data_IF_562702445967
#
_entry.id   IF_562702445967
#
_cell.length_a   1.000
_cell.length_b   1.000
_cell.length_c   1.000
_cell.angle_alpha   90.00
_cell.angle_beta   90.00
_cell.angle_gamma   90.00
#
_symmetry.space_group_name_H-M   'P 1'
#
loop_
_entity.id
_entity.type
_entity.pdbx_description
1 polymer ?
#
# COMPACT_ATOMS: atom_id res chain seq x y z
N UNK A 1 19.79 -0.41 -9.91
CA UNK A 1 18.62 -0.86 -8.94
C UNK A 1 17.87 -0.07 -9.36
N UNK A 2 16.29 -0.64 -9.35
CA UNK A 2 14.81 0.40 -9.51
C UNK A 2 15.36 1.42 -7.86
N UNK A 3 14.48 1.89 -8.18
CA UNK A 3 14.54 3.30 -7.00
C UNK A 3 13.63 2.55 -5.71
N UNK A 4 13.70 2.70 -4.55
CA UNK A 4 13.18 2.07 -3.35
C UNK A 4 12.19 2.46 -3.33
N UNK A 5 10.52 1.82 -3.05
CA UNK A 5 9.32 2.47 -2.23
C UNK A 5 9.52 2.61 -0.41
N UNK A 6 8.66 2.97 -0.27
CA UNK A 6 9.33 3.42 1.38
C UNK A 6 7.38 3.38 1.82
N UNK A 7 7.29 2.59 2.77
CA UNK A 7 5.39 2.46 3.24
C UNK A 7 5.96 3.08 4.34
N UNK A 8 5.23 3.90 5.05
CA UNK A 8 4.82 5.08 6.09
C UNK A 8 3.41 4.86 7.09
N UNK A 9 3.86 4.39 7.76
CA UNK A 9 2.73 4.01 9.30
C UNK A 9 2.60 5.23 9.69
N UNK A 10 1.18 5.44 9.40
CA UNK A 10 0.85 6.91 9.86
C UNK A 10 -0.16 6.95 11.06
N UNK A 11 -1.17 5.35 11.37
CA UNK A 11 -1.34 4.90 12.77
C UNK A 11 -1.30 3.43 12.88
N UNK A 12 -1.18 2.69 14.01
CA UNK A 12 -1.09 1.87 13.90
C UNK A 12 -2.11 0.48 14.77
N UNK A 13 -3.16 1.65 15.52
CA UNK A 13 -3.77 1.43 16.65
C UNK A 13 -4.97 0.29 16.27
N UNK A 14 -5.84 -0.65 16.80
CA UNK A 14 -6.82 -0.92 16.49
C UNK A 14 -8.03 -0.50 17.33
N UNK A 15 -9.19 0.28 16.63
CA UNK A 15 -10.73 0.48 17.02
C UNK A 15 -10.24 1.85 17.89
N UNK A 16 -9.69 2.02 18.92
CA UNK A 16 -9.82 3.44 19.86
C UNK A 16 -7.83 3.81 19.02
N UNK A 17 -7.64 5.38 19.18
CA UNK A 17 -5.92 5.24 19.78
C UNK A 17 -5.85 5.41 20.48
N UNK A 18 -4.66 5.62 21.14
CA UNK A 18 -4.22 5.89 22.18
C UNK A 18 -3.11 6.87 22.20
N UNK A 19 -2.75 7.54 23.35
CA UNK A 19 -1.55 8.51 23.11
C UNK A 19 0.28 8.02 22.40
N UNK A 20 0.27 6.90 22.14
CA UNK A 20 1.17 6.06 21.39
C UNK A 20 1.23 5.77 20.08
N UNK A 21 -0.19 5.56 19.50
CA UNK A 21 -0.93 4.89 18.57
C UNK A 21 -2.19 5.66 17.72
N UNK A 22 -1.79 6.22 16.94
CA UNK A 22 -3.25 6.97 15.94
C UNK A 22 -4.12 5.52 15.65
N UNK A 23 -5.36 5.90 15.38
CA UNK A 23 -5.96 4.86 14.02
C UNK A 23 -5.18 4.67 12.25
N UNK A 24 -5.55 3.57 12.23
CA UNK A 24 -5.16 2.74 11.00
C UNK A 24 -5.37 3.88 9.99
N UNK A 25 -3.54 4.51 9.31
CA UNK A 25 -3.58 4.67 8.50
C UNK A 25 -2.16 4.60 7.87
N UNK A 26 -2.13 3.70 6.45
CA UNK A 26 -0.37 3.91 6.24
C UNK A 26 -0.48 4.57 4.58
N UNK A 27 0.72 4.67 4.44
CA UNK A 27 1.18 5.35 2.77
C UNK A 27 2.26 4.72 2.52
N UNK A 28 1.84 4.19 0.91
CA UNK A 28 2.83 3.80 -0.14
C UNK A 28 4.01 4.53 -1.05
N UNK A 29 4.62 5.45 -1.07
CA UNK A 29 5.56 6.02 -1.99
C UNK A 29 6.03 5.46 -3.13
N UNK A 30 6.25 5.74 -4.31
CA UNK A 30 6.33 4.94 -5.29
C UNK A 30 7.81 5.35 -5.77
N UNK A 31 7.96 4.82 -6.57
CA UNK A 31 9.61 5.35 -6.65
C UNK A 31 9.55 6.42 -8.23
N UNK A 32 8.54 7.13 -8.18
CA UNK A 32 7.86 8.45 -9.33
C UNK A 32 7.97 9.23 -8.11
N UNK A 33 8.07 9.25 -6.94
CA UNK A 33 7.61 9.95 -5.70
C UNK A 33 6.21 10.07 -5.36
N UNK A 34 5.18 9.39 -6.45
CA UNK A 34 3.62 9.09 -6.15
C UNK A 34 3.38 8.78 -4.81
N UNK A 35 2.20 8.83 -3.78
CA UNK A 35 1.47 8.66 -2.18
C UNK A 35 0.57 7.96 -3.00
N UNK A 36 0.56 6.53 -2.74
CA UNK A 36 -1.11 6.16 -1.90
C UNK A 36 -1.56 5.56 -1.03
N UNK A 37 -2.32 6.36 -0.11
CA UNK A 37 -2.57 6.01 1.25
C UNK A 37 -3.95 5.32 1.40
N UNK A 38 -3.78 4.08 2.55
CA UNK A 38 -4.64 2.86 2.40
C UNK A 38 -4.99 2.97 4.17
N UNK A 39 -6.18 3.38 4.13
CA UNK A 39 -7.01 3.81 5.15
C UNK A 39 -7.05 5.32 5.78
N UNK A 40 -8.16 5.93 6.06
CA UNK A 40 -7.50 7.33 6.86
C UNK A 40 -8.63 7.41 7.56
N UNK A 41 -7.95 6.64 8.94
CA UNK A 41 -8.67 6.89 10.27
C UNK A 41 -8.54 8.50 11.00
N UNK A 42 -9.26 8.73 12.28
CA UNK A 42 -9.07 10.18 12.84
C UNK A 42 -7.40 10.58 13.06
N UNK A 43 -7.37 11.70 12.89
CA UNK A 43 -6.47 12.35 12.83
C UNK A 43 -5.11 12.23 12.12
N UNK A 44 -5.53 11.14 10.80
CA UNK A 44 -4.45 10.81 10.11
C UNK A 44 -3.51 12.09 9.43
N UNK A 45 -4.15 13.46 8.54
CA UNK A 45 -3.83 14.46 8.21
C UNK A 45 -2.79 14.93 9.48
N UNK A 46 -3.29 14.58 10.44
CA UNK A 46 -2.12 15.59 11.54
C UNK A 46 -0.59 14.27 12.02
N UNK A 47 -0.99 12.68 11.55
CA UNK A 47 0.07 12.25 11.50
C UNK A 47 0.89 12.39 10.17
N UNK A 48 0.32 12.67 9.22
CA UNK A 48 1.34 13.49 7.71
C UNK A 48 2.41 14.64 7.91
N UNK A 49 1.65 15.22 8.82
CA UNK A 49 2.17 16.17 9.19
C UNK A 49 3.72 16.06 10.12
N UNK A 50 3.56 15.25 10.91
CA UNK A 50 4.60 14.47 11.59
C UNK A 50 6.13 13.64 10.96
N UNK A 51 5.24 12.79 9.84
CA UNK A 51 6.27 12.41 9.44
C UNK A 51 7.81 13.82 9.12
N UNK A 52 8.70 12.68 9.63
CA UNK A 52 10.39 12.70 9.16
C UNK A 52 10.62 12.99 7.63
N UNK A 53 11.75 13.99 7.38
CA UNK A 53 11.94 14.50 6.17
C UNK A 53 10.73 15.24 5.49
N UNK A 54 9.82 15.70 6.26
CA UNK A 54 8.58 16.17 5.62
C UNK A 54 7.57 15.14 4.57
N UNK A 55 6.20 15.31 4.86
CA UNK A 55 5.44 14.80 3.77
C UNK A 55 5.05 15.24 2.82
N UNK A 56 5.36 15.09 1.42
CA UNK A 56 4.59 16.02 0.03
C UNK A 56 3.26 15.67 -0.18
N UNK A 57 2.35 16.77 0.44
CA UNK A 57 1.02 16.33 0.13
C UNK A 57 1.04 16.25 -1.21
N UNK A 58 1.41 16.99 -1.70
CA UNK A 58 1.13 17.23 -3.47
C UNK A 58 1.39 15.94 -4.15
N UNK A 59 1.83 15.31 -3.26
CA UNK A 59 2.01 13.53 -4.32
C UNK A 59 0.98 12.52 -3.86
N UNK A 60 0.12 12.74 -2.99
CA UNK A 60 -0.85 12.40 -2.26
C UNK A 60 -2.33 12.39 -3.31
N UNK A 61 -2.38 11.14 -4.20
CA UNK A 61 -3.71 11.69 -4.83
C UNK A 61 -4.87 10.70 -5.12
N UNK A 62 -4.45 9.35 -4.08
CA UNK A 62 -5.13 8.39 -4.27
C UNK A 62 -5.07 7.72 -2.80
N UNK A 63 -6.41 8.04 -2.74
CA UNK A 63 -6.85 6.65 -1.19
C UNK A 63 -7.33 5.79 -1.23
N UNK A 64 -6.90 4.37 -0.76
CA UNK A 64 -7.97 3.30 -0.81
C UNK A 64 -8.36 2.86 0.54
N UNK A 65 -9.58 2.76 0.88
CA UNK A 65 -10.45 2.11 1.95
C UNK A 65 -10.37 0.71 2.05
N UNK A 66 -10.46 0.05 3.11
CA UNK A 66 -10.65 -1.07 3.18
C UNK A 66 -11.88 -1.72 3.35
N UNK A 67 -12.60 -0.94 4.89
CA UNK A 67 -14.04 -0.76 4.90
C UNK A 67 -14.76 -0.02 5.93
N UNK A 68 -15.64 0.04 5.95
CA UNK A 68 -16.35 0.94 6.74
C UNK A 68 -16.48 1.56 8.03
N UNK A 69 -15.63 1.11 8.54
CA UNK A 69 -15.31 1.61 10.39
C UNK A 69 -14.88 2.71 10.44
N UNK A 70 -15.09 3.60 11.51
CA UNK A 70 -14.75 5.08 12.04
C UNK A 70 -13.10 4.98 11.87
N UNK A 71 -12.40 3.82 12.80
CA UNK A 71 -11.03 4.23 12.68
C UNK A 71 -10.34 4.25 11.51
N UNK A 72 -10.69 3.79 10.44
CA UNK A 72 -10.33 3.16 9.12
C UNK A 72 -10.92 4.60 7.93
N UNK A 73 -12.07 5.59 8.60
CA UNK A 73 -12.27 6.13 7.28
C UNK A 73 -12.58 7.73 8.38
N UNK A 74 -12.78 7.75 9.30
CA UNK A 74 -13.31 9.34 9.43
C UNK A 74 -12.43 10.42 9.53
N UNK A 75 -11.07 9.97 9.17
CA UNK A 75 -10.41 10.83 9.06
C UNK A 75 -9.95 11.36 7.49
N UNK A 76 -10.99 11.04 6.49
CA UNK A 76 -11.15 11.02 5.28
C UNK A 76 -11.51 12.60 4.75
N UNK A 77 -12.62 12.94 5.48
CA UNK A 77 -13.17 14.12 5.34
C UNK A 77 -12.43 15.61 5.53
N UNK A 78 -11.40 15.25 6.92
CA UNK A 78 -10.97 16.18 7.05
C UNK A 78 -9.92 16.16 6.20
N UNK A 79 -9.20 15.43 6.25
CA UNK A 79 -7.95 15.11 4.83
C UNK A 79 -8.07 15.72 3.72
N UNK A 80 -9.39 15.46 3.20
CA UNK A 80 -9.89 16.10 1.86
C UNK A 80 -9.78 17.63 1.57
N UNK A 81 -10.38 18.13 3.10
CA UNK A 81 -10.39 19.57 2.93
C UNK A 81 -9.09 20.04 2.84
N UNK A 82 -8.22 19.34 3.86
CA UNK A 82 -6.56 20.07 4.14
C UNK A 82 -5.71 19.90 2.70
N UNK A 83 -6.33 18.59 1.57
CA UNK A 83 -5.73 18.59 0.63
C UNK A 83 -6.24 19.22 -0.80
N UNK A 84 -7.62 19.54 -0.86
CA UNK A 84 -8.14 20.30 -1.58
C UNK A 84 -8.94 21.35 -1.69
N UNK A 85 -8.11 22.42 -0.41
CA UNK A 85 -8.28 23.98 -0.10
C UNK A 85 -9.97 24.05 0.57
N UNK A 86 -10.26 23.13 1.25
CA UNK A 86 -11.70 22.76 2.23
C UNK A 86 -12.02 23.75 2.94
N UNK A 87 -13.22 24.64 2.48
CA UNK A 87 -13.48 25.91 3.66
C UNK A 87 -15.06 26.17 3.62
N UNK A 88 -15.31 26.49 4.93
CA UNK A 88 -16.78 26.84 5.07
C UNK A 88 -17.46 27.61 4.24
N UNK A 89 -18.05 27.64 3.76
CA UNK A 89 -19.21 28.90 2.96
C UNK A 89 -19.86 29.93 3.75
N UNK A 90 -19.91 31.24 3.17
CA UNK A 90 -20.22 32.18 3.88
C UNK A 90 -21.85 32.63 3.23
N UNK A 91 -22.76 32.69 4.96
CA UNK A 91 -23.93 32.77 4.42
C UNK A 91 -23.99 34.18 3.71
N UNK A 92 -25.14 34.24 2.91
CA UNK A 92 -25.27 35.34 1.84
C UNK A 92 -24.32 35.80 0.99
N UNK A 93 -23.06 35.11 0.78
CA UNK A 93 -21.96 35.49 0.04
C UNK A 93 -21.93 34.40 -1.21
N UNK A 94 -22.12 34.76 -2.32
CA UNK A 94 -21.51 33.59 -3.43
C UNK A 94 -20.46 33.44 -3.15
N UNK A 95 -20.21 32.03 -3.35
CA UNK A 95 -18.96 31.08 -3.04
C UNK A 95 -18.37 31.16 -4.55
N UNK A 96 -17.38 31.54 -5.06
CA UNK A 96 -16.57 31.27 -6.32
C UNK A 96 -16.58 29.95 -6.67
N UNK A 97 -16.52 28.58 -6.16
CA UNK A 97 -16.31 27.46 -6.04
C UNK A 97 -18.01 27.22 -6.59
N UNK A 98 -18.74 27.41 -6.18
CA UNK A 98 -20.08 27.14 -6.19
C UNK A 98 -20.64 27.88 -7.76
N UNK A 99 -19.54 29.09 -8.05
CA UNK A 99 -20.43 29.81 -9.67
C UNK A 99 -19.26 28.66 -10.38
N UNK A 100 -18.05 28.89 -10.28
CA UNK A 100 -17.09 27.84 -10.97
C UNK A 100 -17.98 26.54 -11.48
N UNK A 101 -18.30 25.77 -10.36
CA UNK A 101 -19.01 24.36 -11.00
C UNK A 101 -20.71 24.77 -11.53
N UNK A 102 -21.03 26.15 -12.00
CA UNK A 102 -22.12 26.44 -12.55
C UNK A 102 -22.12 27.14 -13.77
N UNK A 103 -20.87 27.48 -14.05
CA UNK A 103 -20.21 28.49 -14.89
C UNK A 103 -19.84 27.40 -16.24
N UNK A 104 -19.03 26.84 -15.67
CA UNK A 104 -19.11 25.41 -16.52
C UNK A 104 -20.00 24.39 -16.99
N UNK A 105 -21.16 24.90 -17.86
CA UNK A 105 -22.41 24.63 -18.23
C UNK A 105 -21.81 23.87 -19.53
N UNK A 106 -20.55 23.60 -20.04
CA UNK A 106 -19.79 23.12 -21.56
C UNK A 106 -18.65 22.33 -20.99
N UNK A 107 -18.64 20.87 -21.10
CA UNK A 107 -17.08 20.24 -20.73
C UNK A 107 -16.31 20.51 -20.16
N UNK A 108 -16.50 19.57 -18.83
CA UNK A 108 -16.03 19.38 -17.28
C UNK A 108 -14.64 19.24 -18.23
N UNK A 109 -13.41 20.54 -17.67
CA UNK A 109 -11.86 19.47 -17.78
C UNK A 109 -11.81 18.41 -16.97
N UNK A 110 -11.54 17.21 -17.59
CA UNK A 110 -11.95 15.70 -17.39
C UNK A 110 -10.73 15.51 -15.76
N UNK A 111 -10.60 15.61 -15.41
CA UNK A 111 -9.61 14.96 -14.63
C UNK A 111 -9.51 15.67 -12.55
N UNK A 112 -9.69 14.25 -11.82
CA UNK A 112 -9.76 14.59 -10.45
C UNK A 112 -8.50 14.70 -10.02
N UNK A 113 -8.61 15.58 -9.07
CA UNK A 113 -7.23 16.00 -8.13
C UNK A 113 -6.72 15.21 -7.48
N UNK A 114 -8.22 14.50 -6.92
CA UNK A 114 -7.73 13.31 -5.77
C UNK A 114 -9.08 12.02 -6.21
N UNK A 115 -8.18 11.15 -5.70
CA UNK A 115 -9.89 9.89 -5.76
C UNK A 115 -9.41 8.96 -4.83
N UNK A 116 -10.59 8.85 -4.44
CA UNK A 116 -10.59 7.81 -3.55
C UNK A 116 -12.07 6.24 -4.09
N UNK A 117 -10.87 5.31 -4.08
CA UNK A 117 -11.35 4.04 -3.65
C UNK A 117 -12.03 3.38 -2.27
N UNK A 118 -13.06 2.28 -2.31
CA UNK A 118 -13.57 2.03 -1.08
C UNK A 118 -14.84 1.09 -1.10
N UNK A 119 -15.44 0.74 -0.20
CA UNK A 119 -16.83 -0.46 -0.32
C UNK A 119 -17.37 0.65 -0.53
N UNK A 120 -18.70 0.15 -0.89
CA UNK A 120 -19.65 0.80 -1.00
C UNK A 120 -20.75 1.35 0.17
N UNK A 121 -20.91 2.92 -0.13
CA UNK A 121 -21.32 3.73 1.19
C UNK A 121 -20.10 4.94 1.22
N UNK A 122 -18.97 4.60 0.63
CA UNK A 122 -18.00 5.58 0.93
C UNK A 122 -18.63 6.86 0.24
N UNK A 123 -18.94 6.78 -0.78
CA UNK A 123 -19.30 8.50 -1.83
C UNK A 123 -20.74 9.16 -1.07
N UNK A 124 -21.19 8.23 -0.26
CA UNK A 124 -22.86 8.84 0.59
C UNK A 124 -22.26 9.12 1.71
N UNK A 125 -21.37 8.69 2.34
CA UNK A 125 -20.88 9.01 3.67
C UNK A 125 -19.83 10.60 3.30
N UNK A 126 -19.02 10.73 2.74
CA UNK A 126 -17.84 11.97 1.85
C UNK A 126 -18.98 12.72 1.54
N UNK A 127 -20.33 12.85 0.93
CA UNK A 127 -20.82 14.23 0.40
C UNK A 127 -22.00 14.45 1.33
N UNK A 128 -22.46 13.46 2.08
CA UNK A 128 -23.43 14.11 3.42
C UNK A 128 -22.43 14.71 4.57
N UNK A 129 -21.40 14.60 4.75
CA UNK A 129 -20.21 14.57 5.49
C UNK A 129 -20.05 16.27 5.22
N UNK A 130 -19.68 16.74 3.55
CA UNK A 130 -19.03 18.17 3.27
C UNK A 130 -20.49 18.46 3.28
N UNK A 131 -21.76 17.99 2.69
CA UNK A 131 -23.22 18.84 2.86
C UNK A 131 -23.24 19.05 4.32
N UNK A 132 -23.88 18.47 4.92
CA UNK A 132 -24.03 18.94 6.56
C UNK A 132 -22.71 19.48 7.33
N UNK A 133 -21.39 19.70 7.22
CA UNK A 133 -20.74 20.59 7.46
C UNK A 133 -20.95 21.94 6.98
N UNK A 134 -21.01 22.05 5.86
CA UNK A 134 -21.55 23.45 4.60
C UNK A 134 -19.87 23.16 4.34
N UNK A 135 -18.80 22.51 4.43
CA UNK A 135 -17.54 22.08 3.02
C UNK A 135 -17.41 22.26 2.27
N UNK A 136 -17.32 23.42 1.73
CA UNK A 136 -16.79 23.28 0.27
C UNK A 136 -15.30 23.35 0.13
N UNK A 137 -14.89 22.08 -1.25
CA UNK A 137 -13.48 21.95 -1.54
C UNK A 137 -13.14 22.94 -2.94
N UNK A 138 -12.12 23.10 -3.06
CA UNK A 138 -11.23 23.91 -3.96
C UNK A 138 -11.18 22.98 -5.41
N UNK A 139 -10.27 21.85 -4.33
CA UNK A 139 -10.10 21.14 -5.65
C UNK A 139 -10.79 20.13 -5.98
N UNK A 140 -11.07 19.43 -7.33
CA UNK A 140 -12.22 18.27 -7.55
C UNK A 140 -11.69 16.88 -7.14
N UNK A 141 -12.69 15.95 -6.57
CA UNK A 141 -12.34 14.43 -6.13
C UNK A 141 -13.58 13.85 -6.65
N UNK A 142 -13.10 12.46 -6.65
CA UNK A 142 -13.96 11.71 -7.04
C UNK A 142 -13.91 10.21 -6.47
N UNK A 143 -15.26 9.14 -6.11
CA UNK A 143 -15.19 8.56 -5.14
C UNK A 143 -15.56 7.23 -5.98
N UNK A 144 -15.15 5.96 -6.34
CA UNK A 144 -15.14 4.50 -6.63
C UNK A 144 -15.28 3.90 -5.79
N UNK A 145 -16.82 3.57 -5.84
CA UNK A 145 -17.17 2.22 -4.97
C UNK A 145 -16.79 1.04 -5.17
N UNK A 146 -15.88 0.09 -4.80
CA UNK A 146 -16.13 -1.19 -5.11
C UNK A 146 -16.92 -1.88 -4.47
N UNK A 147 -17.84 -2.66 -5.32
CA UNK A 147 -19.34 -3.02 -4.55
C UNK A 147 -19.57 -4.51 -4.85
N UNK A 148 -19.60 -5.71 -3.72
CA UNK A 148 -19.76 -6.94 -3.51
C UNK A 148 -20.86 -7.70 -5.21
N UNK A 149 -20.52 -8.79 -5.71
CA UNK A 149 -21.24 -9.34 -6.26
C UNK A 149 -22.80 -9.33 -6.34
N UNK A 150 -23.61 -8.69 -6.95
CA UNK A 150 -24.62 -8.77 -6.97
C UNK A 150 -25.45 -9.60 -7.79
N UNK A 151 -26.54 -10.64 -8.11
CA UNK A 151 -27.00 -11.31 -8.62
C UNK A 151 -27.40 -10.44 -9.82
N UNK A 152 -26.52 -11.40 -11.11
CA UNK A 152 -26.23 -10.76 -12.29
C UNK A 152 -26.32 -9.17 -12.93
N UNK A 153 -25.32 -8.48 -12.13
CA UNK A 153 -24.80 -6.90 -12.33
C UNK A 153 -23.29 -7.08 -12.79
N UNK A 154 -22.95 -7.82 -14.61
CA UNK A 154 -21.73 -7.84 -14.83
C UNK A 154 -20.92 -6.48 -15.22
N UNK A 155 -22.02 -5.14 -15.06
CA UNK A 155 -21.30 -4.19 -15.94
C UNK A 155 -20.53 -3.22 -15.20
N UNK A 156 -19.08 -2.61 -14.99
CA UNK A 156 -19.06 -1.71 -14.75
C UNK A 156 -19.24 -0.21 -15.16
N UNK A 157 -20.02 0.45 -14.40
CA UNK A 157 -21.02 1.61 -14.54
C UNK A 157 -20.69 2.79 -14.36
N UNK A 158 -20.21 4.06 -14.57
CA UNK A 158 -19.83 5.18 -14.21
C UNK A 158 -21.57 5.41 -13.96
N UNK A 159 -21.70 6.19 -12.56
CA UNK A 159 -22.65 6.50 -11.44
C UNK A 159 -23.38 7.16 -12.30
N UNK A 160 -24.68 7.71 -12.69
CA UNK A 160 -25.87 8.28 -12.99
C UNK A 160 -26.33 9.14 -12.02
N UNK A 161 -25.55 9.46 -11.40
CA UNK A 161 -25.74 10.90 -10.26
C UNK A 161 -26.39 12.00 -10.40
N UNK A 162 -28.33 12.54 -10.22
CA UNK A 162 -28.31 13.54 -10.04
C UNK A 162 -27.40 14.74 -10.23
N UNK A 163 -26.93 15.85 -10.96
CA UNK A 163 -25.97 17.09 -10.75
C UNK A 163 -26.81 18.20 -9.79
N UNK A 164 -27.83 17.78 -9.55
CA UNK A 164 -28.34 18.61 -8.23
C UNK A 164 -27.85 17.72 -6.59
N UNK A 165 -27.76 16.75 -6.58
CA UNK A 165 -27.49 15.90 -5.56
C UNK A 165 -26.13 15.76 -5.03
N UNK A 166 -25.06 16.45 -6.24
CA UNK A 166 -23.61 16.35 -6.26
C UNK A 166 -23.00 17.84 -5.49
N UNK A 167 -21.97 17.04 -4.86
CA UNK A 167 -21.09 18.74 -4.10
C UNK A 167 -20.18 19.18 -5.41
N UNK A 168 -20.11 20.65 -5.21
CA UNK A 168 -19.34 21.26 -6.56
C UNK A 168 -18.37 20.81 -7.06
N UNK A 169 -17.65 20.54 -6.74
CA UNK A 169 -16.13 19.97 -6.82
C UNK A 169 -15.99 18.20 -6.99
N UNK A 170 -17.64 17.82 -6.87
CA UNK A 170 -17.60 16.45 -7.11
C UNK A 170 -17.74 15.91 -8.12
N UNK A 171 -17.28 14.60 -8.73
CA UNK A 171 -17.00 14.34 -10.01
C UNK A 171 -17.77 12.85 -10.14
N UNK A 172 -18.46 12.49 -11.14
CA UNK A 172 -19.17 11.22 -11.18
C UNK A 172 -17.90 9.86 -11.20
N UNK A 173 -18.19 9.43 -10.03
CA UNK A 173 -17.69 8.06 -9.72
C UNK A 173 -18.24 6.81 -10.98
N UNK A 174 -17.41 5.62 -10.13
CA UNK A 174 -17.57 4.47 -10.70
C UNK A 174 -18.38 3.46 -9.35
N UNK A 175 -18.80 2.41 -9.91
CA UNK A 175 -19.19 1.47 -9.36
C UNK A 175 -18.49 0.14 -9.87
N UNK A 176 -17.71 -0.37 -9.55
CA UNK A 176 -16.84 -1.41 -9.71
C UNK A 176 -16.99 -2.52 -9.41
N UNK A 177 -17.22 -3.86 -10.35
CA UNK A 177 -18.06 -4.81 -9.45
C UNK A 177 -16.26 -6.10 -9.90
N UNK A 178 -16.91 -7.00 -9.24
CA UNK A 178 -15.53 -7.94 -9.29
C UNK A 178 -15.57 -8.46 -10.36
N UNK A 179 -14.52 -9.39 -11.26
CA UNK A 179 -14.73 -10.54 -12.25
C UNK A 179 -15.33 -11.56 -12.07
N UNK A 180 -15.48 -12.26 -12.64
CA UNK A 180 -15.86 -13.98 -12.23
C UNK A 180 -15.20 -14.86 -11.37
N UNK A 181 -13.63 -14.60 -11.11
CA UNK A 181 -13.43 -14.66 -9.99
C UNK A 181 -13.40 -13.97 -8.74
N UNK A 182 -14.12 -13.52 -8.67
CA UNK A 182 -14.38 -12.56 -7.05
C UNK A 182 -13.34 -11.59 -7.01
N UNK A 183 -12.61 -11.25 -7.73
CA UNK A 183 -11.65 -10.07 -8.02
C UNK A 183 -11.83 -8.72 -8.32
N UNK A 184 -11.64 -7.65 -8.13
CA UNK A 184 -11.60 -6.19 -8.42
C UNK A 184 -10.13 -6.30 -9.21
N UNK A 185 -9.94 -6.66 -10.53
CA UNK A 185 -8.66 -6.58 -11.00
C UNK A 185 -8.53 -5.37 -11.92
N UNK A 186 -7.61 -4.71 -11.10
CA UNK A 186 -6.90 -3.39 -12.26
C UNK A 186 -7.65 -2.06 -11.81
N UNK A 187 -8.25 -1.74 -10.22
CA UNK A 187 -9.17 -0.96 -10.36
C UNK A 187 -8.81 0.35 -10.92
N UNK A 188 -7.67 1.09 -11.00
CA UNK A 188 -6.98 2.15 -11.55
C UNK A 188 -7.44 2.09 -13.27
N UNK A 189 -7.14 1.22 -13.99
CA UNK A 189 -7.74 0.95 -15.12
C UNK A 189 -9.21 0.46 -15.79
N UNK A 190 -9.58 0.62 -14.48
CA UNK A 190 -11.17 0.23 -14.58
C UNK A 190 -11.69 1.51 -14.85
N UNK A 191 -11.11 3.07 -14.70
CA UNK A 191 -11.40 4.18 -14.57
C UNK A 191 -11.19 5.17 -15.56
N UNK A 192 -11.45 5.91 -16.00
CA UNK A 192 -11.87 7.55 -16.59
C UNK A 192 -9.96 8.06 -15.94
N UNK A 193 -9.18 7.63 -15.14
CA UNK A 193 -8.02 7.95 -14.44
C UNK A 193 -7.55 9.33 -15.66
N UNK A 194 -7.49 10.20 -14.89
CA UNK A 194 -6.16 10.98 -15.29
C UNK A 194 -4.78 10.83 -14.73
N UNK A 195 -5.02 10.27 -13.73
CA UNK A 195 -3.55 10.28 -12.12
C UNK A 195 -2.85 9.67 -13.12
N UNK A 196 -1.60 9.29 -13.18
CA UNK A 196 -0.57 8.21 -13.87
C UNK A 196 -0.91 6.96 -13.22
N UNK A 197 -0.94 6.05 -13.99
CA UNK A 197 -1.12 4.78 -13.51
C UNK A 197 0.12 4.00 -13.60
N UNK A 198 0.94 3.64 -12.45
CA UNK A 198 2.53 3.45 -12.46
C UNK A 198 2.21 1.90 -11.87
N UNK A 199 1.45 1.40 -11.22
CA UNK A 199 1.25 0.15 -10.74
C UNK A 199 -0.15 -0.23 -10.76
N UNK A 200 -0.58 -1.65 -11.22
CA UNK A 200 -1.35 -1.92 -10.77
C UNK A 200 -2.20 -2.57 -9.30
N UNK A 201 -3.50 -1.81 -9.29
CA UNK A 201 -4.03 -2.42 -7.85
C UNK A 201 -5.03 -3.16 -7.71
N UNK A 202 -5.46 -3.84 -7.60
CA UNK A 202 -6.63 -5.04 -7.64
C UNK A 202 -7.09 -5.13 -6.05
N UNK A 203 -7.51 -5.62 -6.13
CA UNK A 203 -8.39 -5.63 -4.68
C UNK A 203 -9.59 -7.29 -4.09
N UNK A 204 -9.76 -7.89 -3.73
CA UNK A 204 -10.11 -8.92 -3.00
C UNK A 204 -10.54 -8.75 -1.59
N UNK A 205 -12.03 -9.68 -1.03
CA UNK A 205 -12.70 -9.81 -0.35
C UNK A 205 -11.81 -10.75 0.73
N UNK A 206 -11.95 -10.29 1.81
CA UNK A 206 -11.52 -10.59 3.58
C UNK A 206 -12.71 -10.66 4.57
N UNK A 207 -12.44 -11.66 4.93
CA UNK A 207 -13.60 -11.87 6.26
C UNK A 207 -13.42 -11.01 7.39
N UNK A 208 -14.37 -10.16 7.68
CA UNK A 208 -14.30 -9.31 8.89
C UNK A 208 -15.97 -9.59 9.36
N UNK A 209 -16.34 -8.36 10.06
CA UNK A 209 -17.31 -8.21 10.99
C UNK A 209 -18.43 -7.42 10.10
N UNK A 210 -17.57 -7.21 9.14
CA UNK A 210 -18.67 -6.65 7.73
C UNK A 210 -17.54 -6.52 6.65
N UNK A 211 -18.33 -5.37 5.83
CA UNK A 211 -17.55 -6.07 4.05
C UNK A 211 -16.45 -5.69 4.27
N UNK A 212 -15.37 -6.25 3.97
CA UNK A 212 -14.04 -5.62 3.91
C UNK A 212 -13.10 -6.40 3.06
N UNK A 213 -12.27 -5.21 2.63
CA UNK A 213 -11.47 -5.71 1.16
C UNK A 213 -9.83 -5.68 1.71
N UNK A 214 -8.72 -6.54 0.76
CA UNK A 214 -7.49 -6.42 1.07
C UNK A 214 -7.05 -5.70 -0.80
N UNK A 215 -5.97 -5.63 -0.57
CA UNK A 215 -5.16 -4.34 -1.69
C UNK A 215 -3.66 -5.17 -1.96
N UNK A 216 -4.29 -5.18 -3.31
CA UNK A 216 -2.89 -5.91 -4.11
C UNK A 216 -2.25 -5.21 -4.96
N UNK A 217 -1.40 -5.17 -4.75
CA UNK A 217 -0.58 -3.76 -5.88
C UNK A 217 0.99 -4.25 -6.34
N UNK A 218 1.15 -4.02 -7.41
CA UNK A 218 1.71 -5.04 -8.62
C UNK A 218 2.53 -3.64 -9.32
N UNK A 219 3.94 -4.03 -9.03
CA UNK A 219 4.95 -3.18 -9.86
C UNK A 219 5.06 -3.46 -11.29
N UNK A 220 4.91 -3.32 -12.31
CA UNK A 220 5.48 -3.73 -13.69
C UNK A 220 6.72 -4.11 -13.66
N UNK A 221 7.35 -4.87 -14.62
CA UNK A 221 7.71 -5.62 -14.87
C UNK A 221 8.92 -4.31 -14.83
N UNK A 222 9.97 -4.33 -14.31
CA UNK A 222 11.39 -3.76 -14.17
C UNK A 222 12.34 -4.07 -15.36
N UNK A 223 12.99 -3.20 -15.87
CA UNK A 223 14.29 -2.87 -16.65
C UNK A 223 15.40 -3.95 -16.50
N UNK A 224 15.55 -4.96 -16.92
CA UNK A 224 16.56 -5.85 -17.00
C UNK A 224 18.37 -5.30 -16.44
N UNK A 225 18.96 -6.34 -15.96
CA UNK A 225 20.51 -5.26 -15.39
C UNK A 225 21.28 -5.48 -17.01
N UNK A 226 22.20 -4.08 -17.11
CA UNK A 226 23.15 -4.25 -17.77
C UNK A 226 24.49 -5.26 -16.70
N UNK A 227 24.73 -6.19 -17.70
CA UNK A 227 25.87 -6.98 -17.68
C UNK A 227 27.21 -6.16 -17.34
N UNK A 228 28.08 -6.61 -17.10
CA UNK A 228 29.51 -6.35 -17.79
C UNK A 228 29.70 -6.80 -19.22
N UNK A 229 29.31 -7.70 -20.00
CA UNK A 229 29.35 -8.26 -21.07
C UNK A 229 28.52 -7.18 -22.31
N UNK A 230 27.73 -6.49 -21.96
CA UNK A 230 27.29 -5.32 -22.53
C UNK A 230 28.63 -4.54 -23.21
N UNK A 231 29.14 -3.56 -21.93
CA UNK A 231 30.70 -3.33 -22.29
C UNK A 231 31.61 -3.69 -22.73
N UNK A 232 31.95 -5.54 -22.42
CA UNK A 232 32.86 -5.64 -23.30
C UNK A 232 32.49 -5.66 -24.85
N UNK A 233 31.35 -6.18 -25.04
CA UNK A 233 30.94 -6.55 -27.15
C UNK A 233 30.59 -4.44 -27.44
N UNK A 234 30.12 -3.77 -26.77
CA UNK A 234 30.38 -2.50 -27.27
C UNK A 234 31.87 -2.02 -27.21
N UNK A 235 32.68 -2.04 -26.03
CA UNK A 235 34.17 -1.53 -26.27
C UNK A 235 34.95 -2.40 -27.66
N UNK A 236 34.66 -3.70 -27.99
CA UNK A 236 34.98 -4.42 -29.16
C UNK A 236 34.64 -3.81 -30.46
N UNK A 237 33.64 -3.08 -30.75
CA UNK A 237 33.18 -1.95 -31.48
C UNK A 237 33.55 -0.92 -31.80
N UNK A 238 34.18 -0.24 -30.60
CA UNK A 238 34.15 1.36 -30.35
C UNK A 238 34.64 1.81 -31.70
N UNK A 239 35.88 1.68 -32.30
CA UNK A 239 36.28 1.95 -34.02
C UNK A 239 35.37 2.15 -35.03
N UNK A 240 35.02 0.95 -35.22
CA UNK A 240 33.73 0.44 -36.17
C UNK A 240 32.75 1.30 -35.77
N UNK A 241 32.31 1.80 -34.24
CA UNK A 241 31.09 3.05 -34.14
C UNK A 241 31.51 3.96 -34.28
N UNK A 242 32.61 4.33 -33.79
CA UNK A 242 33.19 6.07 -34.17
C UNK A 242 33.16 5.73 -35.83
N UNK A 243 34.15 5.45 -36.56
CA UNK A 243 33.73 5.52 -37.67
C UNK A 243 32.05 5.79 -38.40
N UNK A 244 31.11 4.99 -37.54
CA UNK A 244 29.63 4.79 -38.07
C UNK A 244 28.77 6.03 -37.83
N UNK A 245 29.74 7.03 -36.81
CA UNK A 245 28.99 7.80 -36.59
C UNK A 245 28.48 8.04 -35.29
N UNK A 246 28.77 7.35 -34.26
CA UNK A 246 28.25 7.13 -33.36
C UNK A 246 29.51 8.32 -32.27
N UNK A 247 29.12 9.13 -32.07
CA UNK A 247 29.80 9.92 -30.90
C UNK A 247 30.67 9.55 -29.68
N UNK A 248 29.63 8.16 -28.91
CA UNK A 248 30.10 7.82 -27.69
C UNK A 248 29.41 6.45 -27.96
N UNK A 249 30.54 5.70 -28.03
CA UNK A 249 29.72 4.07 -28.38
C UNK A 249 29.01 3.71 -26.30
N UNK A 250 29.43 4.40 -25.60
CA UNK A 250 28.52 3.83 -24.02
C UNK A 250 26.98 4.82 -24.25
N UNK A 251 26.88 5.29 -25.36
CA UNK A 251 25.62 5.55 -25.14
C UNK A 251 24.18 4.53 -25.52
N UNK A 252 25.04 3.40 -26.44
CA UNK A 252 23.76 2.36 -26.96
C UNK A 252 23.24 1.52 -25.38
N UNK A 253 24.29 1.79 -24.18
CA UNK A 253 23.66 1.39 -22.93
C UNK A 253 22.35 2.05 -22.67
N UNK A 254 22.33 3.08 -22.59
CA UNK A 254 21.19 3.89 -22.73
C UNK A 254 19.91 3.33 -23.99
N UNK A 255 20.46 3.13 -24.94
CA UNK A 255 19.36 2.78 -26.04
C UNK A 255 18.81 1.64 -25.77
N UNK A 256 19.48 0.62 -25.99
CA UNK A 256 19.69 -0.91 -25.22
C UNK A 256 18.68 -0.85 -24.10
N UNK A 257 18.70 -0.37 -23.14
CA UNK A 257 17.44 -0.33 -21.57
C UNK A 257 16.30 0.37 -22.06
N UNK A 258 16.40 1.17 -23.54
CA UNK A 258 14.83 1.61 -23.67
C UNK A 258 14.42 0.90 -24.65
N UNK A 259 15.27 -0.31 -25.38
CA UNK A 259 14.38 -1.39 -26.46
C UNK A 259 13.08 -1.60 -25.59
N UNK A 260 12.15 -2.68 -25.93
CA UNK A 260 11.39 -3.44 -25.91
C UNK A 260 11.59 -4.96 -25.53
N UNK A 261 10.81 -5.83 -25.41
CA UNK A 261 11.30 -7.06 -24.43
C UNK A 261 11.74 -7.95 -26.28
N UNK A 262 13.19 -8.49 -26.10
CA UNK A 262 13.19 -9.30 -27.24
C UNK A 262 13.62 -8.17 -28.42
N UNK A 263 13.94 -7.12 -28.57
CA UNK A 263 14.31 -6.20 -29.52
C UNK A 263 15.98 -6.36 -29.26
N UNK A 264 16.75 -5.93 -30.02
CA UNK A 264 18.25 -6.10 -29.86
C UNK A 264 19.24 -4.56 -31.06
N UNK A 265 20.49 -4.34 -30.65
CA UNK A 265 20.78 -3.58 -31.53
C UNK A 265 22.04 -3.98 -32.19
N UNK A 266 21.90 -4.35 -33.29
CA UNK A 266 23.04 -4.94 -34.04
C UNK A 266 24.40 -4.01 -34.12
N UNK A 267 25.32 -4.69 -34.05
CA UNK A 267 26.83 -3.91 -33.55
C UNK A 267 27.67 -4.54 -35.01
N UNK A 268 28.85 -3.86 -35.00
CA UNK A 268 29.21 -3.74 -36.68
C UNK A 268 30.30 -5.05 -36.79
N UNK A 269 30.45 -6.06 -35.75
CA UNK A 269 31.06 -7.04 -35.97
C UNK A 269 30.43 -8.30 -36.14
N UNK A 270 28.76 -8.03 -36.56
CA UNK A 270 28.02 -9.04 -36.24
C UNK A 270 27.15 -9.67 -35.09
N UNK A 271 27.56 -8.83 -33.86
CA UNK A 271 27.00 -9.10 -32.61
C UNK A 271 25.32 -8.85 -32.59
N UNK A 272 25.15 -8.72 -31.27
CA UNK A 272 23.81 -8.38 -31.01
C UNK A 272 23.82 -7.99 -29.73
N UNK A 273 23.41 -6.54 -29.39
CA UNK A 273 23.04 -6.31 -28.13
C UNK A 273 21.56 -6.38 -27.92
N UNK A 274 21.55 -7.47 -27.17
CA UNK A 274 19.75 -7.99 -26.82
C UNK A 274 19.58 -6.85 -25.53
N UNK A 275 17.94 -6.67 -25.68
CA UNK A 275 17.44 -5.96 -24.64
C UNK A 275 17.65 -6.81 -23.41
N UNK A 276 17.98 -6.46 -22.50
CA UNK A 276 17.84 -7.13 -20.99
C UNK A 276 16.84 -7.54 -20.58
N UNK A 277 17.13 -9.16 -19.95
CA UNK A 277 15.90 -9.68 -19.51
C UNK A 277 14.67 -8.65 -18.98
N UNK A 278 13.47 -8.82 -18.88
CA UNK A 278 13.00 -8.15 -17.52
C UNK A 278 12.50 -8.84 -16.42
N UNK A 279 12.83 -7.96 -15.17
CA UNK A 279 13.06 -8.61 -14.27
C UNK A 279 11.44 -8.10 -13.74
N UNK A 280 10.91 -9.60 -12.68
CA UNK A 280 9.43 -8.96 -11.98
C UNK A 280 9.60 -7.88 -11.60
N UNK A 281 8.46 -7.15 -11.22
CA UNK A 281 8.28 -5.55 -10.31
C UNK A 281 8.13 -6.82 -8.95
N UNK A 282 7.79 -5.40 -7.74
CA UNK A 282 7.65 -6.15 -6.05
C UNK A 282 5.74 -6.02 -6.25
N UNK A 283 5.25 -6.92 -5.57
CA UNK A 283 4.28 -7.35 -5.21
C UNK A 283 4.12 -6.86 -3.98
N UNK A 284 2.63 -6.11 -3.87
CA UNK A 284 2.65 -5.67 -1.65
C UNK A 284 1.07 -5.96 -1.74
N UNK A 285 0.55 -6.43 -1.08
CA UNK A 285 -0.44 -7.13 -0.34
C UNK A 285 -0.59 -6.19 1.07
N UNK A 286 -1.51 -5.60 0.94
CA UNK A 286 -2.21 -4.62 2.01
C UNK A 286 -3.43 -5.15 2.58
N UNK A 287 -3.66 -5.34 3.78
CA UNK A 287 -4.94 -6.47 4.31
C UNK A 287 -5.65 -5.31 5.09
N UNK A 288 -6.79 -4.78 5.19
CA UNK A 288 -7.87 -4.28 6.17
C UNK A 288 -8.00 -5.47 7.49
N UNK A 289 -8.76 -4.86 8.31
CA UNK A 289 -9.57 -5.83 9.42
C UNK A 289 -9.60 -7.34 9.10
N UNK A 290 -9.31 -8.73 9.57
CA UNK A 290 -9.98 -9.57 8.68
C UNK A 290 -9.52 -10.74 10.36
N UNK A 291 -10.56 -11.91 10.37
CA UNK A 291 -10.15 -12.81 10.91
C UNK A 291 -9.88 -13.75 9.98
N UNK A 292 -10.35 -14.29 8.62
CA UNK A 292 -10.26 -15.15 7.71
C UNK A 292 -9.65 -14.36 6.72
N UNK A 293 -8.10 -14.49 5.59
CA UNK A 293 -8.07 -13.59 4.43
C UNK A 293 -7.95 -14.94 3.56
N UNK A 294 -8.39 -16.13 3.84
CA UNK A 294 -7.99 -17.07 2.92
C UNK A 294 -8.89 -16.70 1.30
N UNK A 295 -9.96 -15.81 1.30
CA UNK A 295 -10.85 -15.35 -0.07
C UNK A 295 -9.85 -14.29 -0.91
N UNK A 296 -8.69 -13.93 -0.36
CA UNK A 296 -7.72 -13.13 -1.43
C UNK A 296 -6.15 -13.90 -1.95
N UNK A 297 -6.34 -15.22 -1.20
CA UNK A 297 -5.00 -15.83 -1.37
C UNK A 297 -4.71 -15.68 -2.52
N UNK A 298 -5.45 -16.47 -3.76
CA UNK A 298 -4.83 -16.30 -5.32
C UNK A 298 -4.45 -15.11 -5.91
N UNK A 299 -5.23 -13.76 -5.39
CA UNK A 299 -4.72 -12.62 -5.48
C UNK A 299 -3.49 -11.93 -5.28
N UNK A 300 -3.46 -12.71 -3.89
CA UNK A 300 -1.97 -12.07 -2.80
C UNK A 300 -1.06 -13.14 -2.95
N UNK A 301 -1.08 -14.37 -3.98
CA UNK A 301 -0.09 -15.47 -4.25
C UNK A 301 1.30 -14.60 -5.00
N UNK A 302 2.43 -14.53 -3.94
CA UNK A 302 3.70 -14.34 -4.35
C UNK A 302 3.88 -13.01 -4.38
N UNK A 303 3.19 -12.59 -2.90
CA UNK A 303 3.56 -11.34 -2.69
C UNK A 303 4.47 -10.92 -2.29
N UNK A 304 5.96 -10.47 -2.50
CA UNK A 304 7.21 -10.07 -1.87
C UNK A 304 7.07 -9.34 -0.18
N UNK A 305 5.81 -8.58 -0.17
CA UNK A 305 5.33 -7.62 1.07
C UNK A 305 4.12 -7.74 1.40
N UNK A 306 3.75 -8.35 2.91
CA UNK A 306 2.74 -8.36 3.21
C UNK A 306 2.42 -7.73 4.27
N UNK A 307 1.32 -6.55 4.60
CA UNK A 307 0.68 -5.77 5.61
C UNK A 307 -0.43 -6.65 6.19
N UNK A 308 -0.60 -7.23 7.31
CA UNK A 308 -1.68 -7.62 7.99
C UNK A 308 -1.97 -7.40 9.59
N UNK A 309 -3.09 -7.03 9.75
CA UNK A 309 -3.70 -6.38 11.24
C UNK A 309 -2.83 -7.85 11.77
N UNK A 310 -2.64 -7.56 13.75
CA UNK A 310 -2.41 -8.16 13.84
C UNK A 310 -3.36 -7.96 15.68
N UNK A 311 -4.13 -7.86 15.86
CA UNK A 311 -5.14 -7.37 16.86
C UNK A 311 -4.92 -7.79 17.96
N UNK A 312 -5.03 -8.88 18.42
CA UNK A 312 -4.65 -9.57 19.29
C UNK A 312 -3.92 -10.65 19.73
N UNK A 313 -2.38 -10.69 20.83
CA UNK A 313 -1.35 -11.97 20.69
C UNK A 313 -1.79 -12.41 22.14
N UNK A 314 -1.64 -13.76 22.25
CA UNK A 314 -1.40 -14.53 23.01
C UNK A 314 0.17 -14.10 23.39
N UNK A 315 0.69 -13.69 24.51
CA UNK A 315 1.83 -13.97 25.09
C UNK A 315 1.93 -14.56 26.20
N UNK A 316 1.30 -15.10 26.63
CA UNK A 316 1.74 -16.63 27.69
C UNK A 316 2.66 -15.83 28.84
N UNK A 317 3.55 -16.50 29.46
CA UNK A 317 4.34 -15.86 30.48
C UNK A 317 5.70 -15.03 29.92
N UNK A 318 5.74 -15.10 28.85
CA UNK A 318 6.64 -14.53 28.16
C UNK A 318 7.54 -13.03 28.75
N UNK A 319 6.38 -12.36 29.33
CA UNK A 319 6.55 -11.32 30.09
C UNK A 319 7.00 -10.92 31.61
N UNK A 320 6.59 -12.03 32.30
CA UNK A 320 6.58 -12.61 33.39
C UNK A 320 5.51 -13.07 33.58
N UNK A 321 4.77 -13.44 34.94
CA UNK A 321 3.24 -13.97 35.59
C UNK A 321 2.84 -12.59 36.59
N UNK A 322 4.02 -11.56 36.31
CA UNK A 322 3.34 -9.90 36.91
C UNK A 322 3.37 -9.13 35.68
N UNK A 323 3.35 -9.37 34.60
CA UNK A 323 2.81 -8.76 33.62
C UNK A 323 1.26 -8.76 33.64
N UNK A 324 0.69 -7.18 32.97
CA UNK A 324 -0.49 -7.14 33.21
C UNK A 324 -1.30 -7.49 31.77
N UNK A 325 -0.38 -8.52 30.84
CA UNK A 325 -1.10 -9.10 30.06
C UNK A 325 -0.95 -10.82 30.53
N UNK A 326 -0.43 -10.54 31.19
CA UNK A 326 -0.45 -12.29 31.52
C UNK A 326 -2.09 -12.95 32.31
N UNK A 327 -2.93 -13.67 31.76
CA UNK A 327 -4.17 -14.37 32.62
C UNK A 327 -3.60 -15.65 32.95
N UNK A 328 -3.89 -16.11 33.86
CA UNK A 328 -3.63 -17.19 34.76
C UNK A 328 -4.62 -18.44 33.88
N UNK A 329 -4.08 -19.19 33.17
CA UNK A 329 -5.17 -20.16 32.02
C UNK A 329 -5.29 -19.77 31.30
N UNK A 330 -5.33 -19.04 30.66
CA UNK A 330 -5.44 -18.43 29.35
C UNK A 330 -4.67 -19.37 28.23
N UNK A 331 -5.19 -19.71 27.17
CA UNK A 331 -4.59 -20.11 26.25
C UNK A 331 -4.26 -19.62 24.79
N UNK A 332 -3.61 -20.09 24.07
CA UNK A 332 -3.83 -19.64 22.52
C UNK A 332 -4.71 -19.87 21.66
N UNK A 333 -5.61 -20.63 21.72
CA UNK A 333 -6.95 -21.04 21.65
C UNK A 333 -8.14 -20.17 21.83
N UNK A 334 -7.93 -19.52 23.17
CA UNK A 334 -8.95 -18.91 23.94
C UNK A 334 -8.55 -17.26 23.11
N UNK A 335 -7.30 -16.92 22.95
CA UNK A 335 -7.17 -15.81 22.66
C UNK A 335 -7.65 -15.80 20.86
N UNK A 336 -7.09 -16.67 20.16
CA UNK A 336 -8.03 -16.98 18.91
C UNK A 336 -9.08 -16.77 18.77
N UNK A 337 -9.61 -17.90 19.13
CA UNK A 337 -11.91 -17.85 19.51
C UNK A 337 -11.69 -16.16 19.65
N UNK A 338 -11.31 -15.87 20.98
CA UNK A 338 -12.15 -14.10 20.84
C UNK A 338 -11.31 -13.31 20.36
N UNK A 339 -10.48 -13.39 19.55
CA UNK A 339 -9.92 -12.84 17.85
C UNK A 339 -10.83 -13.08 17.04
N UNK A 340 -11.01 -13.88 16.34
CA UNK A 340 -11.98 -14.46 15.30
C UNK A 340 -13.41 -13.60 15.83
N UNK A 341 -14.00 -14.30 16.75
CA UNK A 341 -15.66 -13.80 17.32
C UNK A 341 -15.38 -12.37 17.09
N UNK A 342 -14.28 -11.11 17.40
CA UNK A 342 -14.70 -9.53 16.38
C UNK A 342 -13.96 -9.42 15.25
N UNK A 343 -13.92 -10.77 14.40
CA UNK A 343 -13.28 -10.44 13.56
C UNK A 343 -11.68 -9.68 12.89
N UNK A 344 -11.20 -10.74 13.69
CA UNK A 344 -9.75 -9.48 13.79
C UNK A 344 -8.67 -11.31 13.80
N UNK A 345 -7.55 -10.98 13.77
CA UNK A 345 -6.23 -11.95 13.57
C UNK A 345 -5.65 -11.95 14.56
N UNK A 346 -4.71 -12.75 14.92
CA UNK A 346 -3.63 -13.19 15.56
C UNK A 346 -2.09 -12.89 15.06
N UNK A 347 -1.07 -12.80 15.66
CA UNK A 347 0.29 -12.69 14.89
C UNK A 347 0.46 -14.10 14.21
N UNK A 348 0.61 -15.19 14.58
CA UNK A 348 0.52 -16.47 14.03
C UNK A 348 -0.69 -16.81 12.97
N UNK A 349 -1.82 -16.08 12.97
CA UNK A 349 -2.63 -16.57 11.58
C UNK A 349 -2.25 -15.32 10.72
N UNK A 350 -1.48 -14.00 10.94
CA UNK A 350 -0.94 -13.27 10.00
C UNK A 350 0.14 -14.19 9.31
N UNK A 351 1.03 -14.93 10.19
CA UNK A 351 1.88 -15.76 9.67
C UNK A 351 2.20 -17.04 9.15
N UNK A 352 0.85 -17.85 9.38
CA UNK A 352 -0.15 -18.95 8.46
C UNK A 352 -0.18 -18.47 7.33
N UNK A 353 -0.91 -17.16 6.97
CA UNK A 353 -1.34 -16.55 5.81
C UNK A 353 -0.17 -16.29 4.65
N UNK A 354 0.38 -15.46 5.15
CA UNK A 354 1.97 -15.36 4.60
C UNK A 354 2.55 -16.63 4.23
N UNK A 355 2.27 -18.05 5.09
CA UNK A 355 3.36 -19.31 4.40
C UNK A 355 1.89 -19.54 3.01
N UNK A 356 0.53 -19.32 3.14
CA UNK A 356 -0.40 -19.77 2.32
C UNK A 356 -0.14 -18.98 0.85
N UNK A 357 0.33 -17.85 1.27
CA UNK A 357 0.72 -17.31 -0.17
C UNK A 357 1.96 -16.94 -0.62
N UNK A 358 2.46 -18.18 -0.01
CA UNK A 358 4.25 -17.97 -0.21
C UNK A 358 5.05 -16.89 0.01
N UNK A 359 4.74 -16.13 0.53
CA UNK A 359 5.85 -14.54 0.72
C UNK A 359 6.99 -14.45 0.52
N UNK A 360 7.74 -14.21 -0.36
CA UNK A 360 8.87 -14.18 -0.99
C UNK A 360 8.98 -14.94 -1.59
N UNK A 361 8.53 -16.04 -1.78
CA UNK A 361 8.84 -16.93 -2.78
C UNK A 361 9.25 -17.00 -4.35
N UNK A 362 8.58 -15.66 -5.30
CA UNK A 362 8.99 -15.50 -6.45
C UNK A 362 10.09 -14.33 -6.57
N UNK A 363 11.27 -14.45 -5.30
CA UNK A 363 12.64 -13.82 -4.98
C UNK A 363 12.54 -12.48 -3.97
N UNK A 364 11.48 -11.99 -3.59
CA UNK A 364 11.33 -11.38 -2.43
C UNK A 364 12.35 -10.13 -2.28
N UNK A 365 12.17 -9.22 -1.23
CA UNK A 365 13.00 -7.84 -1.40
C UNK A 365 14.04 -7.46 0.17
N UNK A 366 14.82 -6.66 -0.51
CA UNK A 366 15.72 -6.25 0.60
C UNK A 366 14.93 -4.92 1.07
N UNK A 367 14.84 -5.51 2.58
CA UNK A 367 13.84 -4.55 3.51
C UNK A 367 14.82 -4.19 4.33
N UNK A 368 14.48 -2.79 4.82
CA UNK A 368 14.92 -2.28 6.27
C UNK A 368 13.92 -1.39 6.83
N UNK A 369 13.69 -0.86 8.04
CA UNK A 369 13.55 0.58 8.90
C UNK A 369 14.05 1.58 8.37
N UNK A 370 13.83 2.34 8.12
CA UNK A 370 14.53 3.60 8.02
C UNK A 370 14.92 4.30 9.62
N UNK A 371 16.39 4.89 10.01
CA UNK A 371 16.18 5.33 11.34
C UNK A 371 17.20 6.75 10.60
N UNK A 372 16.75 7.83 11.73
CA UNK A 372 16.86 9.16 11.32
C UNK A 372 18.62 9.39 11.10
N UNK A 373 19.44 8.53 11.77
CA UNK A 373 21.46 8.41 11.72
C UNK A 373 21.49 7.82 10.34
N UNK A 374 20.55 7.57 9.36
CA UNK A 374 21.35 6.77 7.96
C UNK A 374 21.76 7.84 6.96
N UNK A 375 22.54 9.08 7.91
CA UNK A 375 23.74 9.65 7.09
C UNK A 375 25.10 9.17 7.30
N UNK A 376 24.67 8.61 7.66
CA UNK A 376 26.41 7.32 7.93
C UNK A 376 26.28 6.24 6.91
N UNK A 377 26.56 6.01 5.97
CA UNK A 377 26.93 4.59 5.51
C UNK A 377 27.59 3.60 6.17
N UNK A 378 27.03 2.80 7.22
CA UNK A 378 27.72 2.03 7.54
C UNK A 378 27.70 0.70 6.86
N UNK A 379 29.04 0.04 6.13
CA UNK A 379 28.84 -0.80 5.55
C UNK A 379 28.72 -1.92 6.03
N UNK A 380 27.79 -2.85 6.31
CA UNK A 380 27.69 -3.91 6.64
C UNK A 380 28.21 -4.93 5.63
N UNK A 381 29.07 -5.65 6.11
CA UNK A 381 29.87 -6.41 5.17
C UNK A 381 29.12 -7.61 4.70
N UNK A 382 28.07 -7.58 5.05
CA UNK A 382 27.15 -9.31 4.51
C UNK A 382 26.45 -8.95 3.26
N UNK A 383 26.39 -9.77 2.44
CA UNK A 383 25.49 -10.15 1.02
C UNK A 383 24.43 -10.10 1.75
N UNK A 384 23.16 -9.04 2.20
CA UNK A 384 21.84 -8.87 2.42
C UNK A 384 20.87 -9.29 1.50
N UNK A 385 20.33 -11.02 1.77
CA UNK A 385 19.51 -11.76 1.20
C UNK A 385 18.33 -11.00 1.00
N UNK A 386 17.82 -10.91 -0.12
CA UNK A 386 16.29 -10.91 -0.46
C UNK A 386 15.49 -11.91 0.72
N UNK A 387 14.26 -11.50 1.03
CA UNK A 387 13.28 -12.34 1.73
C UNK A 387 11.74 -11.67 1.49
N UNK A 388 10.95 -12.64 2.16
CA UNK A 388 9.56 -11.89 2.51
C UNK A 388 9.54 -11.46 3.56
N UNK A 389 8.53 -10.44 3.45
CA UNK A 389 8.50 -9.70 4.55
C UNK A 389 7.41 -9.11 5.12
N UNK A 390 7.10 -9.87 6.35
CA UNK A 390 5.39 -9.69 6.89
C UNK A 390 5.58 -8.17 7.91
N UNK A 391 4.65 -7.19 7.87
CA UNK A 391 4.39 -6.14 8.32
C UNK A 391 3.42 -6.42 9.07
N UNK A 392 3.48 -6.21 10.46
CA UNK A 392 1.77 -6.29 11.47
C UNK A 392 2.28 -5.40 11.50
N UNK A 393 0.77 -5.16 11.58
CA UNK A 393 0.06 -3.86 11.93
C UNK A 393 -1.52 -4.10 12.57
N UNK A 394 -2.24 -2.90 12.91
CA UNK A 394 -3.12 -2.70 13.57
C UNK A 394 -3.44 -3.14 14.88
N UNK A 395 -2.50 -2.92 15.60
CA UNK A 395 -2.66 -3.54 17.43
C UNK A 395 -3.28 -3.27 18.41
N UNK A 396 -3.89 -3.96 19.16
CA UNK A 396 -5.09 -3.49 20.23
C UNK A 396 -4.35 -2.33 20.94
N UNK A 397 -5.06 -1.39 21.39
CA UNK A 397 -4.76 -0.01 22.31
C UNK A 397 -4.19 -0.75 23.01
N UNK A 398 -4.11 -1.33 24.32
CA UNK A 398 -3.51 -2.03 25.03
C UNK A 398 -1.97 -1.74 24.85
N UNK A 399 -1.73 -2.31 23.10
CA UNK A 399 -0.29 -2.58 23.09
C UNK A 399 0.20 -0.99 23.11
N UNK A 400 1.22 -0.42 23.70
CA UNK A 400 1.43 0.77 23.43
C UNK A 400 2.75 0.57 22.61
N UNK A 401 3.04 2.02 21.51
CA UNK A 401 4.54 2.23 21.17
C UNK A 401 5.43 1.31 21.25
N UNK A 402 6.60 0.85 21.28
CA UNK A 402 7.57 -0.32 21.51
C UNK A 402 8.86 1.18 21.95
N UNK A 403 8.67 2.39 21.44
CA UNK A 403 9.49 3.33 21.74
C UNK A 403 8.85 3.98 23.03
N UNK A 404 8.08 3.83 23.22
CA UNK A 404 7.56 4.48 24.59
C UNK A 404 8.00 4.19 25.96
N UNK A 405 8.37 2.84 26.62
CA UNK A 405 8.98 2.12 27.36
C UNK A 405 9.44 0.57 26.50
N UNK A 406 10.45 0.21 27.90
CA UNK A 406 10.86 -1.33 27.62
C UNK A 406 9.72 -1.80 27.50
N UNK A 407 8.92 -1.90 28.28
CA UNK A 407 7.83 -2.72 28.71
C UNK A 407 7.36 -2.98 27.12
N UNK A 408 6.42 -1.48 26.82
CA UNK A 408 6.38 -1.99 25.53
C UNK A 408 6.81 -2.72 24.35
N UNK A 409 8.37 -1.99 24.52
CA UNK A 409 9.05 -2.52 23.34
C UNK A 409 9.28 -4.23 23.67
N UNK A 410 9.02 -4.95 25.03
CA UNK A 410 9.34 -6.50 25.25
C UNK A 410 8.16 -7.14 24.57
N UNK A 411 7.10 -6.19 24.78
CA UNK A 411 5.43 -6.89 24.25
C UNK A 411 5.55 -6.68 22.71
N UNK A 412 6.29 -6.22 22.10
CA UNK A 412 5.85 -5.93 20.60
C UNK A 412 7.22 -7.24 20.02
N UNK A 413 8.60 -7.13 20.65
CA UNK A 413 8.99 -7.83 20.29
C UNK A 413 8.32 -9.89 20.68
N UNK A 414 7.80 -9.83 21.98
CA UNK A 414 6.53 -10.80 22.23
C UNK A 414 6.07 -11.10 21.27
N UNK A 415 5.37 -10.55 20.53
CA UNK A 415 4.36 -10.74 19.30
C UNK A 415 5.05 -10.88 18.27
N UNK A 416 5.98 -9.91 17.52
CA UNK A 416 6.80 -10.69 16.96
C UNK A 416 7.49 -12.34 16.66
N UNK A 417 7.78 -12.27 17.52
CA UNK A 417 8.31 -13.58 17.90
C UNK A 417 7.16 -14.81 17.97
N UNK A 418 6.15 -14.49 17.91
CA UNK A 418 4.50 -15.46 17.96
C UNK A 418 4.51 -15.73 16.36
N UNK A 419 4.63 -14.31 15.70
CA UNK A 419 4.30 -15.08 14.52
C UNK A 419 5.69 -15.54 13.54
N UNK A 420 6.87 -15.03 14.59
CA UNK A 420 8.18 -15.70 13.86
C UNK A 420 8.53 -17.08 13.77
N UNK A 421 7.73 -17.64 14.99
CA UNK A 421 8.25 -19.55 15.29
C UNK A 421 7.03 -20.09 14.20
N UNK A 422 6.00 -19.71 13.62
CA UNK A 422 5.13 -20.11 12.49
C UNK A 422 6.47 -20.60 11.57
N UNK A 423 7.39 -19.90 11.22
CA UNK A 423 8.25 -19.85 9.87
C UNK A 423 9.43 -20.87 10.44
N UNK A 424 9.92 -21.10 11.89
CA UNK A 424 10.50 -22.26 12.05
C UNK A 424 10.21 -23.45 11.91
N UNK A 425 9.40 -23.68 11.91
CA UNK A 425 8.37 -25.20 11.38
C UNK A 425 8.28 -25.15 10.04
N UNK A 426 8.32 -23.86 9.10
CA UNK A 426 8.50 -24.03 7.56
C UNK A 426 9.75 -24.33 7.63
N UNK A 427 10.76 -24.21 7.92
CA UNK A 427 12.03 -23.87 7.30
C UNK A 427 12.31 -25.14 7.27
N UNK A 428 11.67 -26.66 8.58
CA UNK A 428 12.12 -27.47 8.26
C UNK A 428 12.29 -28.48 7.21
N UNK A 429 11.04 -27.59 6.20
CA UNK A 429 10.71 -28.28 5.64
C UNK A 429 10.89 -27.12 3.74
N UNK A 430 11.16 -25.96 4.06
CA UNK A 430 11.61 -25.56 2.97
C UNK A 430 13.00 -24.33 3.62
N UNK A 431 13.93 -24.56 3.47
CA UNK A 431 15.14 -23.94 4.03
C UNK A 431 15.35 -22.55 3.72
N UNK A 432 15.13 -22.88 2.15
CA UNK A 432 15.19 -21.74 1.13
C UNK A 432 14.53 -20.01 1.35
N UNK A 433 13.37 -20.81 1.87
CA UNK A 433 12.44 -19.20 2.46
C UNK A 433 12.52 -18.78 3.53
N UNK A 434 12.70 -17.55 3.53
CA UNK A 434 13.14 -16.44 4.41
C UNK A 434 12.21 -15.59 4.62
N UNK A 435 11.60 -15.78 5.90
CA UNK A 435 10.61 -13.96 5.80
C UNK A 435 10.95 -13.46 7.01
N UNK A 436 10.88 -11.91 6.89
CA UNK A 436 11.65 -11.26 8.01
C UNK A 436 9.73 -10.38 8.59
N UNK A 437 9.74 -10.22 9.73
CA UNK A 437 8.64 -10.47 10.47
C UNK A 437 9.28 -8.94 11.58
N UNK A 438 8.29 -7.96 10.75
CA UNK A 438 7.84 -6.53 11.77
C UNK A 438 7.17 -5.53 12.39
N UNK A 439 6.73 -6.02 13.65
CA UNK A 439 5.66 -4.83 14.00
C UNK A 439 5.99 -3.64 14.01
N UNK A 440 4.92 -2.66 13.27
CA UNK A 440 4.82 -1.74 12.90
C UNK A 440 3.98 -0.30 14.09
N UNK A 441 4.82 0.76 14.11
CA UNK A 441 4.81 1.78 14.93
C UNK A 441 4.47 2.84 14.50
N UNK A 442 4.01 4.08 15.13
CA UNK A 442 3.30 5.28 14.32
C UNK A 442 4.79 6.00 13.59
N UNK A 443 5.10 6.55 12.58
CA UNK A 443 5.80 7.50 11.67
C UNK A 443 7.23 6.57 11.49
N UNK A 444 6.71 5.04 11.46
CA UNK A 444 8.24 3.70 10.88
C UNK A 444 7.87 4.35 9.67
N UNK A 445 9.10 4.17 9.01
CA UNK A 445 8.89 4.37 7.60
C UNK A 445 10.11 3.11 6.70
N UNK A 446 9.63 2.13 6.58
CA UNK A 446 9.96 0.57 6.05
C UNK A 446 10.17 1.07 4.46
N UNK A 447 11.41 0.98 4.20
CA UNK A 447 12.31 0.96 2.28
C UNK A 447 12.08 -0.50 2.22
N UNK A 448 11.23 -0.37 0.72
CA UNK A 448 12.07 -1.82 0.23
C UNK A 448 12.61 -1.85 -1.42
N UNK A 449 13.75 -2.22 -1.58
CA UNK A 449 13.93 -2.37 -2.74
C UNK A 449 13.35 -3.57 -3.03
N UNK A 450 14.04 -3.64 -4.54
CA UNK A 450 13.73 -4.89 -5.54
C UNK A 450 14.91 -5.85 -5.30
N UNK A 451 14.57 -6.75 -5.64
CA UNK A 451 15.80 -8.24 -5.50
C UNK A 451 16.74 -8.03 -6.84
N UNK A 452 17.83 -8.14 -6.94
CA UNK A 452 18.64 -8.43 -7.84
C UNK A 452 18.61 -8.84 -8.65
#
# INVERSE_FOLDING_TARGET
MAPPIVITFLGTSSAVPSLTRNHSSLSITLPSGSTYLFDAGEATQHQLQKVAGGFKLSSLRRIFITHMHGDHMFGIVPLLCTLLNGAGGTVGVEDPRVAIASEKGGERKREADFEVYGPEGLREYIRTSLRLTRSLLGGSYVVHELHPQTNGIEERAKVKDMAEDMMPMELPGYNIFPDKDGYWKDILSSTESSQPMEWEVSAGPILHSVPCLGYVLTEPPLPGKITPDYRERIMANKEALIKSGTKNPMSLLSKVTALGEGEFIDLPNGDRLMSPPVRRGRKITVLGDTCDSSPITNLANGSDVLIHEATNAFLGDKLGKESKEYKEGETYEDVKRKTIEHGHSTPEMAAEFAVTIGLGDTGGVLGRVMTEESGKKGKSKGVEKPKGVLLLNHFSSRYADPRSSDAAAAIMEAIRESAAKIFETVKETKPESTIDVVCSYDLMQYEVRASD
#
